data_IF_134435219495
#
_entry.id   IF_134435219495
#
_cell.length_a   1.000
_cell.length_b   1.000
_cell.length_c   1.000
_cell.angle_alpha   90.00
_cell.angle_beta   90.00
_cell.angle_gamma   90.00
#
_symmetry.space_group_name_H-M   'P 1'
#
loop_
_entity.id
_entity.type
_entity.pdbx_description
1 polymer ?
#
# COMPACT_ATOMS: atom_id res chain seq x y z
N UNK A 1 14.93 -28.94 -10.46
CA UNK A 1 15.44 -27.59 -10.14
C UNK A 1 14.74 -26.73 -10.77
N UNK A 2 13.77 -27.12 -12.15
CA UNK A 2 12.62 -25.84 -12.58
C UNK A 2 11.80 -25.38 -11.74
N UNK A 3 11.25 -26.74 -11.31
CA UNK A 3 9.98 -26.00 -9.62
C UNK A 3 10.82 -25.48 -8.68
N UNK A 4 11.71 -25.50 -7.89
CA UNK A 4 12.29 -24.57 -7.27
C UNK A 4 12.62 -22.95 -7.60
N UNK A 5 13.32 -23.20 -9.12
CA UNK A 5 13.35 -21.91 -9.88
C UNK A 5 12.00 -21.36 -9.98
N UNK A 6 11.03 -22.14 -10.14
CA UNK A 6 9.99 -20.90 -10.65
C UNK A 6 9.39 -20.74 -9.03
N UNK A 7 8.99 -21.40 -8.31
CA UNK A 7 8.64 -21.11 -6.96
C UNK A 7 9.38 -19.87 -5.94
N UNK A 8 10.71 -19.99 -6.46
CA UNK A 8 11.67 -18.85 -5.88
C UNK A 8 10.86 -17.44 -6.73
N UNK A 9 11.14 -17.37 -7.76
CA UNK A 9 10.61 -16.17 -8.54
C UNK A 9 9.61 -15.57 -8.43
N UNK A 10 8.39 -16.72 -7.98
CA UNK A 10 7.34 -16.46 -7.82
C UNK A 10 7.27 -15.69 -6.06
N UNK A 11 8.22 -15.87 -5.44
CA UNK A 11 8.12 -15.39 -3.99
C UNK A 11 9.25 -14.02 -3.93
N UNK A 12 9.87 -13.90 -5.14
CA UNK A 12 10.13 -12.52 -5.27
C UNK A 12 8.90 -11.72 -5.84
N UNK A 13 8.29 -12.13 -7.02
CA UNK A 13 7.28 -11.11 -7.34
C UNK A 13 6.37 -10.61 -6.38
N UNK A 14 5.75 -12.11 -5.79
CA UNK A 14 4.98 -11.69 -4.76
C UNK A 14 5.54 -10.68 -3.47
N UNK A 15 7.30 -10.57 -2.97
CA UNK A 15 7.75 -9.47 -2.36
C UNK A 15 7.28 -8.05 -2.79
N UNK A 16 7.59 -8.11 -4.38
CA UNK A 16 7.58 -6.52 -4.66
C UNK A 16 6.28 -6.54 -5.14
N UNK A 17 5.26 -7.08 -5.36
CA UNK A 17 3.90 -7.22 -5.56
C UNK A 17 3.51 -6.01 -4.25
N UNK A 18 3.41 -7.50 -2.68
CA UNK A 18 3.00 -6.46 -1.21
C UNK A 18 3.51 -5.56 -0.91
N UNK A 19 4.50 -4.61 -1.58
CA UNK A 19 5.65 -3.63 -1.28
C UNK A 19 4.13 -2.54 -0.71
N UNK A 20 3.17 -1.67 -2.19
CA UNK A 20 1.97 -0.74 -1.55
C UNK A 20 1.71 -1.68 -0.76
N UNK A 21 0.85 -2.45 -0.87
CA UNK A 21 -0.06 -3.14 0.07
C UNK A 21 0.24 -3.03 1.65
N UNK A 22 1.82 -3.83 1.81
CA UNK A 22 1.96 -3.54 3.73
C UNK A 22 2.24 -2.07 3.88
N UNK A 23 2.92 -0.96 2.66
CA UNK A 23 2.69 -0.22 3.13
C UNK A 23 1.74 0.86 3.46
N UNK A 24 0.60 0.59 2.78
CA UNK A 24 -0.77 1.48 2.82
C UNK A 24 -1.41 0.63 3.82
N UNK A 25 -1.31 -0.51 4.54
CA UNK A 25 -2.06 -1.68 5.44
C UNK A 25 -1.16 -0.46 6.83
N UNK A 26 0.01 -0.79 6.82
CA UNK A 26 0.85 -0.09 8.21
C UNK A 26 0.29 0.87 8.04
N UNK A 27 -0.06 2.29 7.24
CA UNK A 27 -0.46 3.56 7.16
C UNK A 27 -2.08 3.59 7.82
N UNK A 28 -2.68 2.53 7.27
CA UNK A 28 -4.19 2.50 7.92
C UNK A 28 -4.15 2.37 9.22
N UNK A 29 -3.26 1.17 9.48
CA UNK A 29 -2.99 1.03 10.99
C UNK A 29 -2.83 1.91 11.91
N UNK A 30 -1.89 3.31 11.56
CA UNK A 30 -1.68 4.10 12.52
C UNK A 30 -3.51 4.87 12.88
N UNK A 31 -3.89 5.50 11.67
CA UNK A 31 -5.27 5.92 11.10
C UNK A 31 -5.81 5.47 12.39
N UNK A 32 -6.33 4.01 11.89
CA UNK A 32 -7.88 3.44 12.72
C UNK A 32 -7.37 3.21 14.42
N UNK A 33 -6.13 3.18 14.46
CA UNK A 33 -5.65 2.74 15.54
C UNK A 33 -5.98 4.12 16.69
N UNK A 34 -6.30 5.12 16.10
CA UNK A 34 -6.61 6.63 16.49
C UNK A 34 -7.91 6.77 16.74
N UNK A 35 -8.85 6.20 16.05
CA UNK A 35 -9.99 6.20 15.89
C UNK A 35 -10.84 6.59 14.19
N UNK A 36 -9.58 7.06 13.48
CA UNK A 36 -9.81 7.30 12.53
C UNK A 36 -10.09 6.34 11.10
N UNK A 37 -10.98 6.08 10.54
CA UNK A 37 -11.08 5.41 9.39
C UNK A 37 -10.52 5.98 8.40
N UNK A 38 -10.09 5.26 7.65
CA UNK A 38 -8.90 6.06 6.65
C UNK A 38 -9.58 5.33 5.28
N UNK A 39 -10.64 5.19 4.55
CA UNK A 39 -10.49 4.81 3.36
C UNK A 39 -10.26 5.53 2.00
N UNK A 40 -9.33 6.88 2.26
CA UNK A 40 -8.79 7.39 1.70
C UNK A 40 -7.42 6.76 0.42
N UNK A 41 -7.15 5.58 1.35
CA UNK A 41 -5.72 5.14 1.20
C UNK A 41 -5.39 5.12 0.13
N UNK A 42 -6.18 4.56 -0.94
CA UNK A 42 -6.59 4.33 -2.61
C UNK A 42 -5.92 5.71 -3.17
N UNK A 43 -6.76 6.66 -3.05
CA UNK A 43 -6.06 8.52 -3.55
C UNK A 43 -5.19 8.80 -2.57
N UNK A 44 -4.92 8.53 -1.33
CA UNK A 44 -3.56 8.76 -1.38
C UNK A 44 -2.27 8.40 -2.17
N UNK A 45 -2.50 6.57 -2.21
CA UNK A 45 -1.45 6.82 -2.47
C UNK A 45 -1.40 6.46 -4.53
N UNK A 46 -2.42 6.70 -4.68
CA UNK A 46 -2.42 7.02 -6.64
C UNK A 46 -2.17 8.73 -6.83
N UNK A 47 -2.52 9.50 -5.74
CA UNK A 47 -2.21 11.07 -5.68
C UNK A 47 -0.42 10.91 -5.47
N UNK A 48 0.30 10.33 -4.63
CA UNK A 48 1.31 10.08 -3.96
C UNK A 48 2.16 9.79 -5.60
N UNK A 49 1.78 8.57 -5.86
CA UNK A 49 2.13 7.70 -7.57
C UNK A 49 2.28 9.13 -8.39
N UNK A 50 1.07 9.98 -8.80
CA UNK A 50 0.97 11.13 -9.77
C UNK A 50 2.21 12.41 -9.46
N UNK A 51 2.35 12.62 -8.10
CA UNK A 51 2.95 14.00 -8.00
C UNK A 51 4.64 12.95 -7.70
N UNK A 52 4.90 11.66 -7.41
CA UNK A 52 6.04 11.33 -7.32
C UNK A 52 6.98 11.39 -8.38
N UNK A 53 5.94 10.63 -10.01
CA UNK A 53 6.39 10.59 -11.02
C UNK A 53 6.63 12.06 -11.52
N UNK A 54 5.56 12.84 -11.68
CA UNK A 54 6.01 13.78 -11.98
C UNK A 54 7.19 14.69 -11.47
N UNK A 55 7.16 15.17 -10.91
CA UNK A 55 8.16 15.57 -10.20
C UNK A 55 9.63 15.08 -10.27
N UNK A 56 9.44 13.29 -10.45
CA UNK A 56 10.75 12.89 -10.84
C UNK A 56 11.21 13.06 -12.16
N UNK A 57 10.32 13.17 -13.05
CA UNK A 57 10.17 13.38 -14.44
C UNK A 57 10.95 15.11 -14.48
N UNK A 58 10.67 15.49 -13.95
CA UNK A 58 10.95 17.29 -14.30
C UNK A 58 12.63 17.42 -13.72
N UNK A 59 12.70 16.47 -12.45
CA UNK A 59 13.68 16.77 -11.38
C UNK A 59 15.06 16.31 -12.30
N UNK A 60 14.46 14.67 -12.86
CA UNK A 60 15.42 13.37 -12.81
C UNK A 60 16.07 13.38 -11.51
N UNK A 61 15.18 12.81 -10.34
CA UNK A 61 16.00 12.64 -9.56
C UNK A 61 14.78 12.20 -8.69
N UNK A 62 14.66 10.53 -8.81
CA UNK A 62 13.98 9.14 -7.99
C UNK A 62 13.86 10.35 -6.19
N UNK A 63 14.63 10.69 -5.98
CA UNK A 63 14.62 11.28 -4.30
C UNK A 63 13.55 12.41 -4.14
N UNK A 64 13.56 13.34 -4.95
CA UNK A 64 12.90 14.49 -5.11
C UNK A 64 11.52 14.17 -5.21
N UNK A 65 11.41 13.27 -6.03
CA UNK A 65 9.99 12.49 -6.50
C UNK A 65 9.37 11.64 -5.67
N UNK A 66 9.98 11.23 -4.53
CA UNK A 66 9.80 10.68 -2.99
C UNK A 66 9.17 11.49 -2.66
N UNK A 67 9.84 12.46 -2.33
CA UNK A 67 9.86 13.89 -0.85
C UNK A 67 8.21 14.56 -1.98
N UNK A 68 8.22 14.27 -3.20
CA UNK A 68 6.82 15.24 -3.62
C UNK A 68 5.58 14.43 -3.15
N UNK A 69 6.25 13.17 -3.54
CA UNK A 69 4.67 12.18 -3.03
C UNK A 69 3.94 12.06 -2.06
N UNK A 70 5.08 11.92 -0.48
CA UNK A 70 5.18 11.63 0.81
C UNK A 70 4.33 13.27 0.66
N UNK A 71 5.08 14.23 0.52
CA UNK A 71 4.23 15.57 1.05
C UNK A 71 2.89 16.09 0.33
N UNK A 72 2.48 15.20 -1.22
CA UNK A 72 1.00 14.75 -1.11
C UNK A 72 0.70 14.33 -0.44
N UNK A 73 0.77 12.88 -0.34
CA UNK A 73 -0.02 12.24 0.23
C UNK A 73 -0.49 12.69 1.82
N UNK A 74 0.63 13.47 2.59
CA UNK A 74 0.70 13.86 4.00
C UNK A 74 -0.98 14.79 3.72
N UNK A 75 -0.58 16.25 2.12
CA UNK A 75 -1.70 17.06 2.21
C UNK A 75 -3.12 16.35 2.41
N UNK A 76 -3.27 15.62 1.08
CA UNK A 76 -4.95 14.11 1.38
C UNK A 76 -4.68 13.77 2.62
N UNK A 77 -3.97 13.11 3.17
CA UNK A 77 -4.41 12.91 4.60
C UNK A 77 -4.34 13.84 5.42
N UNK A 78 -4.07 15.02 6.01
CA UNK A 78 -4.47 16.21 6.70
C UNK A 78 -5.80 16.73 5.81
N UNK A 79 -6.05 16.76 4.58
CA UNK A 79 -7.38 17.33 4.28
C UNK A 79 -8.29 16.22 4.87
N UNK A 80 -8.27 14.64 4.88
CA UNK A 80 -9.13 13.58 5.40
C UNK A 80 -9.73 14.15 6.76
N UNK A 81 -8.38 14.46 7.59
CA UNK A 81 -7.91 14.40 9.18
C UNK A 81 -8.55 16.00 9.22
N UNK A 82 -8.88 17.04 8.94
CA UNK A 82 -9.59 18.14 8.58
C UNK A 82 -10.85 17.95 8.84
N UNK A 83 -11.82 17.42 7.30
CA UNK A 83 -13.09 17.13 7.54
C UNK A 83 -13.32 16.62 8.63
N UNK A 84 -13.10 15.37 9.03
CA UNK A 84 -13.14 13.73 9.86
C UNK A 84 -12.92 14.31 11.43
N UNK A 85 -12.12 15.53 11.85
CA UNK A 85 -11.06 15.37 13.12
C UNK A 85 -11.48 16.89 13.23
N UNK A 86 -12.00 17.85 12.55
CA UNK A 86 -12.32 18.99 12.89
C UNK A 86 -13.44 19.37 12.92
N UNK A 87 -14.44 18.99 11.89
CA UNK A 87 -15.53 19.39 10.72
C UNK A 87 -16.70 18.18 11.92
N UNK A 88 -16.05 16.92 12.46
CA UNK A 88 -16.61 15.66 12.43
C UNK A 88 -17.47 15.12 11.66
N UNK A 89 -16.90 15.20 10.34
CA UNK A 89 -17.56 14.65 8.89
C UNK A 89 -17.75 13.28 9.14
N UNK A 90 -18.70 12.84 8.32
CA UNK A 90 -18.54 11.26 7.96
C UNK A 90 -16.69 10.96 7.25
N UNK A 91 -16.41 9.75 8.01
CA UNK A 91 -14.82 9.20 7.44
C UNK A 91 -15.17 8.62 5.94
N UNK A 92 -16.07 8.05 6.30
CA UNK A 92 -16.04 6.66 4.99
C UNK A 92 -16.31 8.10 3.69
N UNK A 93 -17.14 8.88 4.02
CA UNK A 93 -17.73 10.18 2.80
C UNK A 93 -16.58 10.68 2.35
N UNK A 94 -16.02 11.54 3.25
CA UNK A 94 -14.77 12.20 2.87
C UNK A 94 -13.60 11.00 2.43
N UNK A 95 -13.12 10.05 2.96
CA UNK A 95 -12.39 8.95 1.98
C UNK A 95 -12.30 8.91 0.88
N UNK A 96 -14.50 8.33 0.66
CA UNK A 96 -14.13 7.75 -0.94
C UNK A 96 -14.38 9.01 -1.39
N UNK A 97 -14.36 10.29 -1.16
CA UNK A 97 -14.72 11.54 -2.23
C UNK A 97 -13.30 11.85 -1.87
N UNK A 98 -12.44 11.67 -1.25
CA UNK A 98 -11.06 12.09 -2.11
C UNK A 98 -10.22 10.89 -2.64
N UNK A 99 -11.06 9.86 -3.10
CA UNK A 99 -10.29 8.63 -3.97
C UNK A 99 -10.81 9.27 -5.45
N UNK A 100 -12.46 9.66 -5.48
CA UNK A 100 -12.67 10.08 -6.81
C UNK A 100 -11.93 11.49 -7.20
N UNK A 101 -11.62 12.50 -6.01
CA UNK A 101 -10.91 13.73 -6.14
C UNK A 101 -9.89 13.44 -7.01
N UNK A 102 -9.18 12.38 -6.07
CA UNK A 102 -7.51 12.21 -6.62
C UNK A 102 -7.67 11.46 -8.20
N UNK A 103 -7.95 10.65 -8.32
CA UNK A 103 -8.72 9.95 -9.59
C UNK A 103 -9.19 11.00 -10.78
N UNK A 104 -9.61 12.19 -10.36
CA UNK A 104 -9.88 13.10 -10.84
C UNK A 104 -8.71 14.05 -11.79
N UNK A 105 -7.98 14.40 -10.63
CA UNK A 105 -7.46 15.47 -10.28
C UNK A 105 -6.00 14.75 -11.59
N UNK A 106 -5.87 13.79 -11.08
CA UNK A 106 -4.59 13.19 -11.40
C UNK A 106 -4.35 12.89 -13.08
N UNK A 107 -5.76 12.72 -13.46
CA UNK A 107 -5.85 13.34 -15.29
C UNK A 107 -5.62 14.34 -15.40
N UNK A 108 -6.42 15.05 -15.09
CA UNK A 108 -6.81 16.52 -15.15
C UNK A 108 -5.35 17.38 -15.00
N UNK A 109 -4.92 17.25 -14.30
CA UNK A 109 -3.32 17.94 -13.83
C UNK A 109 -2.14 17.28 -15.05
N UNK A 110 -2.10 15.74 -15.38
CA UNK A 110 -1.32 15.01 -16.21
C UNK A 110 -1.15 15.62 -17.99
N UNK A 111 -3.29 15.96 -17.94
CA UNK A 111 -3.40 16.20 -19.29
C UNK A 111 -2.34 17.94 -19.41
N UNK A 112 -2.74 18.73 -18.32
CA UNK A 112 -2.49 19.91 -18.81
C UNK A 112 -0.86 20.06 -18.15
N UNK A 113 -0.19 19.23 -17.65
CA UNK A 113 1.32 19.41 -17.51
C UNK A 113 2.32 18.66 -18.64
N UNK A 114 1.51 17.57 -19.24
CA UNK A 114 2.67 16.67 -20.10
C UNK A 114 1.84 16.17 -21.13
N UNK A 115 0.73 17.06 -21.73
CA UNK A 115 -0.37 16.62 -23.23
C UNK A 115 -0.41 15.69 -23.25
N UNK A 116 -0.44 14.53 -22.39
CA UNK A 116 -0.78 12.94 -22.30
C UNK A 116 -1.83 12.48 -21.47
N UNK A 117 -3.07 11.98 -22.10
CA UNK A 117 -3.84 11.47 -21.36
C UNK A 117 -3.78 10.67 -20.05
N UNK A 118 -3.75 11.42 -18.73
CA UNK A 118 -3.66 10.70 -17.57
C UNK A 118 -2.14 9.82 -17.42
N UNK A 119 -1.55 10.01 -18.26
CA UNK A 119 0.24 9.26 -18.08
C UNK A 119 1.03 10.79 -18.12
N UNK A 120 2.16 10.05 -17.13
CA UNK A 120 3.49 11.09 -17.61
C UNK A 120 4.15 10.30 -18.23
N UNK A 121 5.83 11.29 -18.86
CA UNK A 121 6.96 10.55 -19.36
C UNK A 121 7.05 9.28 -18.90
N UNK A 122 8.38 8.73 -19.39
CA UNK A 122 8.68 7.74 -19.27
C UNK A 122 10.00 8.30 -18.13
N UNK A 123 10.07 8.03 -17.23
CA UNK A 123 11.03 7.83 -16.31
C UNK A 123 12.65 7.93 -16.74
N UNK A 124 13.33 8.80 -16.75
CA UNK A 124 14.82 8.68 -17.01
C UNK A 124 15.82 7.78 -15.77
N UNK A 125 16.79 6.66 -15.89
CA UNK A 125 16.96 5.88 -15.24
C UNK A 125 17.54 6.70 -13.24
N UNK A 126 17.97 8.29 -13.97
CA UNK A 126 18.01 8.56 -12.74
C UNK A 126 16.84 9.22 -11.54
N UNK A 127 15.25 9.29 -12.47
CA UNK A 127 14.13 9.14 -11.84
C UNK A 127 13.86 8.31 -11.23
N UNK A 128 14.16 7.09 -11.44
CA UNK A 128 13.62 5.82 -10.65
C UNK A 128 14.53 4.89 -9.69
N UNK A 129 13.93 4.23 -8.69
CA UNK A 129 14.51 3.24 -7.58
C UNK A 129 14.71 2.38 -8.49
N UNK A 130 16.15 2.09 -9.18
CA UNK A 130 16.69 0.61 -9.56
C UNK A 130 17.04 -0.09 -8.51
N UNK A 131 17.39 -1.90 -8.98
CA UNK A 131 17.15 -2.72 -8.00
C UNK A 131 18.98 -2.47 -7.45
N UNK A 132 19.12 -2.57 -6.15
CA UNK A 132 20.74 -2.96 -5.56
C UNK A 132 20.63 -4.38 -5.27
N UNK A 133 22.68 -4.16 -6.38
CA UNK A 133 22.62 -5.28 -5.79
C UNK A 133 23.47 -5.38 -4.79
N UNK A 134 23.36 -6.94 -3.55
CA UNK A 134 24.19 -6.99 -2.71
C UNK A 134 25.52 -7.37 -2.32
N UNK A 135 26.51 -7.23 -2.01
CA UNK A 135 27.83 -7.77 -1.92
C UNK A 135 27.61 -9.02 -2.04
N UNK A 136 28.76 -9.85 -3.01
CA UNK A 136 28.96 -11.27 -2.92
C UNK A 136 27.37 -11.87 -3.32
N UNK A 137 26.25 -10.99 -3.98
CA UNK A 137 25.02 -11.66 -4.72
C UNK A 137 25.86 -12.67 -6.12
N UNK A 138 26.42 -12.11 -7.05
CA UNK A 138 27.19 -12.37 -8.19
C UNK A 138 28.03 -14.26 -7.28
N UNK A 139 28.90 -13.73 -6.48
CA UNK A 139 29.68 -15.04 -5.98
C UNK A 139 29.03 -15.74 -5.57
N UNK A 140 27.52 -15.56 -4.79
CA UNK A 140 26.86 -16.66 -4.36
C UNK A 140 25.72 -17.30 -5.32
N UNK A 141 25.68 -16.96 -6.49
CA UNK A 141 24.48 -17.14 -7.40
C UNK A 141 25.02 -18.61 -7.59
N UNK A 142 26.32 -19.02 -7.83
CA UNK A 142 26.97 -20.41 -8.34
C UNK A 142 26.14 -21.64 -7.39
N UNK A 143 25.85 -20.90 -6.00
CA UNK A 143 26.00 -21.73 -4.88
C UNK A 143 24.61 -22.83 -5.02
N UNK A 144 23.96 -23.95 -5.17
CA UNK A 144 22.68 -24.45 -5.21
C UNK A 144 21.84 -24.01 -3.90
N UNK A 145 20.48 -23.53 -4.27
CA UNK A 145 19.51 -22.90 -3.01
C UNK A 145 20.19 -21.87 -1.93
N UNK A 146 20.88 -22.03 -1.85
CA UNK A 146 21.16 -20.67 -0.99
C UNK A 146 21.49 -20.01 -1.86
N UNK A 147 22.44 -19.87 -2.94
CA UNK A 147 22.24 -18.56 -3.99
C UNK A 147 21.43 -17.77 -4.52
N UNK A 148 20.72 -18.80 -5.53
CA UNK A 148 19.40 -18.61 -5.47
C UNK A 148 18.14 -17.94 -4.68
N UNK A 149 18.26 -18.37 -3.15
CA UNK A 149 17.60 -17.05 -1.81
C UNK A 149 18.41 -16.55 -1.74
N UNK A 150 19.92 -15.78 -1.70
CA UNK A 150 20.14 -15.15 -1.53
C UNK A 150 20.12 -13.27 -2.33
N UNK A 151 20.16 -14.15 -4.13
CA UNK A 151 20.21 -13.69 -5.13
C UNK A 151 19.03 -12.80 -5.66
N UNK A 152 17.78 -13.45 -5.66
CA UNK A 152 16.61 -13.04 -5.77
C UNK A 152 15.68 -12.98 -4.49
N UNK A 153 15.70 -13.25 -3.12
CA UNK A 153 14.89 -12.97 -2.68
C UNK A 153 15.64 -11.84 -1.46
N UNK A 154 16.92 -11.80 -1.21
CA UNK A 154 17.61 -10.45 -0.81
C UNK A 154 18.02 -9.37 -1.01
N UNK A 155 18.32 -9.83 -2.53
CA UNK A 155 19.37 -8.75 -3.72
C UNK A 155 18.39 -8.78 -4.38
N UNK A 156 18.82 -8.08 -5.27
CA UNK A 156 18.21 -7.63 -6.57
C UNK A 156 16.69 -6.46 -6.31
N UNK A 157 16.58 -6.31 -4.94
CA UNK A 157 15.66 -5.42 -4.93
C UNK A 157 16.08 -3.81 -4.97
N UNK A 158 14.76 -2.39 -5.09
CA UNK A 158 14.94 -1.55 -4.95
C UNK A 158 14.99 -1.05 -3.35
N UNK A 159 15.68 0.08 -3.04
CA UNK A 159 15.33 0.38 -1.63
C UNK A 159 14.34 0.49 -1.15
N UNK A 160 13.20 0.98 -1.93
CA UNK A 160 11.60 1.08 -1.25
C UNK A 160 11.34 -0.18 -0.31
N UNK A 161 11.74 -1.41 -1.40
CA UNK A 161 10.67 -2.79 -0.68
C UNK A 161 11.80 -3.02 0.67
N UNK A 162 13.18 -2.30 0.94
CA UNK A 162 13.64 -2.68 2.13
C UNK A 162 12.98 -1.75 3.03
N UNK A 163 12.34 -0.56 3.09
CA UNK A 163 11.77 0.39 3.53
C UNK A 163 10.76 0.05 4.04
N UNK A 164 9.72 -0.76 3.09
CA UNK A 164 8.78 -1.58 3.47
C UNK A 164 8.77 -2.18 4.32
N UNK A 165 9.52 -3.85 4.06
CA UNK A 165 9.55 -4.40 5.01
C UNK A 165 10.12 -3.99 6.91
N UNK A 166 10.74 -2.93 6.53
CA UNK A 166 11.57 -1.93 8.02
C UNK A 166 10.58 -1.58 8.40
N UNK A 167 9.30 -0.99 7.83
CA UNK A 167 7.82 0.06 8.26
C UNK A 167 7.49 -1.37 9.65
N UNK A 168 7.44 -2.51 9.19
CA UNK A 168 6.53 -3.00 9.78
C UNK A 168 7.39 -3.34 11.38
N UNK A 169 8.63 -3.84 11.50
CA UNK A 169 9.27 -3.56 12.54
C UNK A 169 8.80 -2.27 13.47
N UNK A 170 9.01 -1.39 12.19
CA UNK A 170 9.16 -0.12 13.38
C UNK A 170 7.70 0.89 13.76
N UNK A 171 6.74 0.13 12.97
CA UNK A 171 5.14 0.31 13.40
C UNK A 171 4.93 -0.37 14.43
N UNK A 172 5.37 -1.69 14.26
CA UNK A 172 5.18 -2.58 16.12
C UNK A 172 6.20 -1.75 17.00
N UNK A 173 7.35 -1.39 17.26
CA UNK A 173 8.17 -0.51 17.86
C UNK A 173 7.35 1.01 18.12
N UNK A 174 6.71 1.75 17.07
CA UNK A 174 5.80 3.02 17.52
C UNK A 174 4.58 2.55 17.82
N UNK A 175 4.06 1.81 18.03
CA UNK A 175 2.48 1.34 18.43
C UNK A 175 2.68 0.58 19.81
N UNK A 176 3.82 0.24 20.03
CA UNK A 176 3.37 -0.82 21.18
C UNK A 176 4.90 -0.82 22.60
N UNK A 177 5.59 -0.11 21.66
CA UNK A 177 6.84 0.30 23.00
C UNK A 177 7.22 1.75 23.12
N UNK A 178 6.73 2.63 22.46
CA UNK A 178 6.97 4.51 22.50
C UNK A 178 5.80 4.81 23.43
N UNK A 179 5.73 6.10 24.11
CA UNK A 179 4.85 6.74 24.44
C UNK A 179 4.01 7.26 23.59
N UNK A 180 3.68 7.57 22.65
CA UNK A 180 3.33 8.32 21.86
C UNK A 180 2.43 6.87 21.22
N UNK A 181 2.39 5.96 20.89
CA UNK A 181 1.66 4.02 20.41
C UNK A 181 0.47 4.02 21.64
N UNK A 182 1.39 4.33 23.13
CA UNK A 182 0.34 3.94 23.91
C UNK A 182 -0.73 5.29 23.92
N UNK A 183 -0.39 6.45 23.83
CA UNK A 183 -1.15 7.33 23.93
C UNK A 183 -2.57 7.21 22.44
N UNK A 184 -1.77 6.56 21.59
CA UNK A 184 -2.55 6.78 20.05
C UNK A 184 -3.96 5.56 20.15
N UNK A 185 -3.10 4.54 20.87
CA UNK A 185 -4.22 3.14 21.57
C UNK A 185 -5.25 3.87 21.92
N UNK A 186 -4.92 4.19 23.31
CA UNK A 186 -5.97 4.78 24.42
C UNK A 186 -6.79 6.02 23.53
N UNK A 187 -6.23 6.70 22.46
CA UNK A 187 -7.62 7.54 21.75
C UNK A 187 -8.61 6.88 21.07
N UNK A 188 -7.99 5.83 20.62
CA UNK A 188 -8.91 4.87 19.56
C UNK A 188 -9.31 3.82 20.75
N UNK A 189 -9.51 3.98 21.78
CA UNK A 189 -10.09 3.09 22.71
C UNK A 189 -11.27 3.67 23.59
N UNK A 190 -10.98 5.00 24.16
CA UNK A 190 -11.13 6.26 25.19
C UNK A 190 -10.51 7.32 25.06
N UNK A 191 -11.52 8.09 24.22
CA UNK A 191 -10.72 9.92 23.73
C UNK A 191 -11.41 10.71 25.08
N UNK A 192 -12.18 10.48 25.19
CA UNK A 192 -12.88 11.12 26.51
C UNK A 192 -11.96 10.68 27.86
N UNK A 193 -11.60 9.60 28.24
CA UNK A 193 -10.42 9.65 29.37
C UNK A 193 -9.08 9.68 28.74
N UNK A 194 -8.91 10.05 27.76
CA UNK A 194 -7.48 10.65 26.95
C UNK A 194 -7.49 12.39 27.43
N UNK A 195 -9.07 12.72 26.95
CA UNK A 195 -8.98 14.83 26.96
C UNK A 195 -8.61 14.74 28.72
N UNK A 196 -9.79 13.79 29.46
CA UNK A 196 -9.52 13.90 30.86
C UNK A 196 -8.23 13.91 31.75
N UNK A 197 -7.09 13.12 30.85
CA UNK A 197 -5.52 13.06 31.35
C UNK A 197 -5.10 14.23 30.51
N UNK A 198 -5.74 15.41 29.82
CA UNK A 198 -4.50 16.55 29.63
C UNK A 198 -4.18 16.59 28.04
N UNK A 199 -4.61 15.49 27.32
CA UNK A 199 -3.53 14.53 25.96
C UNK A 199 -4.79 14.99 24.93
N UNK A 200 -4.20 16.06 24.42
CA UNK A 200 -5.04 16.45 22.99
C UNK A 200 -5.71 15.68 21.91
N UNK A 201 -6.79 14.78 22.21
CA UNK A 201 -7.81 13.82 20.95
C UNK A 201 -7.06 14.08 19.49
N UNK A 202 -7.67 15.11 19.43
CA UNK A 202 -7.45 16.22 17.95
C UNK A 202 -5.36 15.89 17.27
N UNK A 203 -4.76 16.03 18.77
CA UNK A 203 -3.61 16.43 17.88
C UNK A 203 -2.75 15.02 18.25
N UNK A 204 -3.49 13.72 18.73
CA UNK A 204 -3.49 12.87 18.37
C UNK A 204 -3.72 12.19 16.88
N UNK A 205 -4.85 12.36 17.06
CA UNK A 205 -5.44 11.68 15.70
C UNK A 205 -4.57 12.16 14.29
N UNK A 206 -4.36 13.74 14.47
CA UNK A 206 -3.87 14.79 12.86
C UNK A 206 -1.78 14.03 13.29
N UNK A 207 -1.63 13.81 14.14
CA UNK A 207 0.12 12.48 14.12
C UNK A 207 -0.49 11.77 13.46
N UNK A 208 -1.20 11.11 13.86
CA UNK A 208 -1.25 9.79 13.02
C UNK A 208 -1.66 9.84 11.60
N UNK A 209 -2.70 10.83 11.36
CA UNK A 209 -3.00 11.09 10.02
C UNK A 209 -1.72 11.50 9.62
N UNK A 210 -0.81 12.08 9.86
CA UNK A 210 0.88 12.43 9.17
C UNK A 210 1.51 11.09 9.08
N UNK A 211 1.55 10.29 9.85
CA UNK A 211 2.37 8.72 9.85
C UNK A 211 1.83 8.52 8.47
N UNK A 212 0.39 8.20 8.40
CA UNK A 212 -0.35 7.27 7.25
C UNK A 212 -0.50 7.95 5.99
N UNK A 213 0.16 9.39 6.27
CA UNK A 213 0.61 9.79 5.22
C UNK A 213 1.87 9.90 4.32
N UNK A 214 3.15 9.63 5.32
CA UNK A 214 4.00 9.68 5.03
C UNK A 214 4.26 7.94 4.11
N UNK A 215 3.39 6.68 4.81
CA UNK A 215 3.64 5.86 4.52
C UNK A 215 2.81 5.24 3.27
N UNK A 216 1.68 6.11 2.99
CA UNK A 216 1.36 6.08 1.79
C UNK A 216 1.80 6.67 1.13
N UNK A 217 2.80 7.72 1.10
CA UNK A 217 3.26 8.68 0.03
C UNK A 217 4.71 7.89 -0.29
N UNK A 218 4.91 6.70 0.22
CA UNK A 218 6.12 5.96 -0.34
C UNK A 218 5.66 4.42 -0.68
N UNK A 219 4.48 4.19 0.02
CA UNK A 219 3.88 3.06 -1.25
C UNK A 219 3.19 3.90 -2.82
N UNK A 220 2.63 5.02 -2.97
CA UNK A 220 2.29 5.81 -3.92
C UNK A 220 3.70 5.69 -4.87
N UNK A 221 4.79 6.28 -4.34
CA UNK A 221 6.11 6.68 -5.01
C UNK A 221 6.73 5.47 -5.46
N UNK A 222 6.74 4.33 -4.55
CA UNK A 222 7.54 3.18 -5.16
C UNK A 222 6.00 2.60 -6.53
N UNK A 223 5.22 2.80 -6.37
CA UNK A 223 4.44 2.32 -8.02
C UNK A 223 4.64 2.56 -8.85
N UNK A 224 5.21 3.98 -9.38
CA UNK A 224 5.51 4.94 -10.44
C UNK A 224 6.68 5.22 -10.54
N UNK A 225 7.63 5.21 -9.70
CA UNK A 225 9.15 5.44 -9.59
C UNK A 225 10.15 3.86 -9.66
N UNK A 226 9.51 2.97 -9.16
CA UNK A 226 9.98 2.00 -8.58
C UNK A 226 9.60 0.72 -9.54
N UNK A 227 8.62 0.56 -9.73
CA UNK A 227 7.59 -0.73 -10.19
C UNK A 227 7.43 -0.48 -11.49
N UNK A 228 6.93 0.44 -12.52
CA UNK A 228 6.36 0.74 -12.99
C UNK A 228 7.23 2.18 -14.19
N UNK A 229 8.35 2.92 -13.57
CA UNK A 229 8.75 3.90 -14.19
C UNK A 229 8.32 4.97 -14.97
N UNK A 230 6.80 5.20 -14.73
CA UNK A 230 5.86 6.57 -15.24
C UNK A 230 4.43 6.46 -14.12
N UNK A 231 3.58 6.89 -14.42
CA UNK A 231 2.47 7.15 -13.54
C UNK A 231 1.54 7.04 -14.98
N UNK A 232 0.81 5.81 -14.55
CA UNK A 232 -0.76 5.23 -15.37
C UNK A 232 -1.80 5.36 -14.77
N UNK A 233 -3.16 5.98 -15.55
CA UNK A 233 -4.30 5.89 -14.70
C UNK A 233 -4.70 5.36 -14.08
N UNK A 234 -4.85 5.29 -12.73
CA UNK A 234 -5.49 4.54 -12.04
C UNK A 234 -4.65 3.02 -11.47
N UNK A 235 -3.22 3.69 -11.54
CA UNK A 235 -2.34 2.54 -11.39
C UNK A 235 -1.97 2.13 -10.09
N UNK A 236 -2.95 2.01 -9.18
CA UNK A 236 -3.26 1.90 -7.53
C UNK A 236 -4.07 0.76 -7.70
N UNK A 237 -4.79 0.58 -9.02
CA UNK A 237 -6.09 -0.54 -8.85
C UNK A 237 -6.39 -1.31 -7.60
N UNK A 238 -7.14 -0.50 -6.69
CA UNK A 238 -7.94 -0.70 -5.78
C UNK A 238 -6.79 -1.44 -4.21
N UNK A 239 -5.47 -1.16 -4.59
CA UNK A 239 -4.43 -1.96 -3.69
C UNK A 239 -4.75 -1.31 -2.47
N UNK A 240 -4.89 0.20 -2.42
CA UNK A 240 -5.51 0.75 -1.05
C UNK A 240 -6.80 0.00 0.00
N UNK A 241 -7.47 -0.49 -1.36
CA UNK A 241 -8.89 -1.61 -0.36
C UNK A 241 -8.47 -2.33 0.02
N UNK A 242 -7.54 -3.01 -0.74
CA UNK A 242 -6.73 -4.60 -0.29
C UNK A 242 -6.36 -4.34 0.72
N UNK A 243 -5.34 -3.20 1.29
CA UNK A 243 -4.41 -2.96 2.38
C UNK A 243 -5.50 -2.93 3.49
N UNK A 244 -6.84 -2.33 3.09
CA UNK A 244 -7.72 -1.94 4.45
C UNK A 244 -8.35 -3.44 4.75
N UNK A 245 -8.24 -4.25 3.96
CA UNK A 245 -8.75 -5.60 3.85
C UNK A 245 -7.68 -6.63 4.93
N UNK A 246 -6.76 -6.17 4.30
CA UNK A 246 -5.53 -6.92 5.04
C UNK A 246 -5.11 -6.51 6.53
N UNK A 247 -5.64 -5.09 7.01
CA UNK A 247 -5.82 -4.59 8.16
C UNK A 247 -6.87 -5.01 9.27
N UNK A 248 -8.09 -5.38 8.65
CA UNK A 248 -9.06 -5.95 9.24
C UNK A 248 -8.85 -7.53 9.40
N UNK A 249 -7.81 -7.98 8.38
CA UNK A 249 -7.53 -9.64 9.03
C UNK A 249 -6.61 -9.61 9.69
N UNK A 250 -5.36 -8.48 9.78
CA UNK A 250 -4.15 -8.92 10.69
C UNK A 250 -4.68 -8.27 11.96
N UNK A 251 -6.46 -8.00 11.69
CA UNK A 251 -6.64 -7.24 13.79
C UNK A 251 -6.11 -6.36 13.96
N UNK A 252 -5.53 -5.34 13.12
CA UNK A 252 -4.24 -4.10 13.39
C UNK A 252 -3.55 -4.46 14.29
N UNK A 253 -3.06 -5.52 14.40
CA UNK A 253 -1.43 -6.00 14.75
C UNK A 253 -0.56 -6.15 13.21
N UNK A 254 0.61 -5.56 13.64
CA UNK A 254 2.07 -5.10 12.08
C UNK A 254 2.14 -6.63 11.76
N UNK A 255 2.31 -7.54 12.43
CA UNK A 255 3.24 -8.89 11.93
C UNK A 255 1.79 -9.74 11.78
N UNK A 256 0.69 -10.23 12.11
CA UNK A 256 -0.63 -10.46 11.05
C UNK A 256 -1.27 -9.52 9.85
N UNK A 257 -0.95 -8.33 10.00
CA UNK A 257 -1.39 -7.26 8.79
C UNK A 257 0.24 -7.60 7.51
N UNK A 258 1.63 -7.59 8.11
CA UNK A 258 1.98 -8.09 6.91
C UNK A 258 1.85 -9.47 6.66
N UNK A 259 1.65 -10.39 7.20
CA UNK A 259 1.12 -12.07 6.70
C UNK A 259 -0.33 -11.83 5.15
N UNK A 260 -0.94 -11.00 6.19
CA UNK A 260 -2.25 -10.41 5.08
C UNK A 260 -1.45 -10.32 3.97
N UNK A 261 -0.84 -9.33 4.06
CA UNK A 261 -0.60 -8.54 2.87
C UNK A 261 0.39 -9.63 1.86
N UNK A 262 1.17 -10.20 2.45
CA UNK A 262 1.95 -11.25 1.98
C UNK A 262 1.09 -12.69 1.02
N UNK A 263 0.09 -12.87 1.68
CA UNK A 263 -1.02 -13.72 1.25
C UNK A 263 -2.00 -13.03 -0.01
N UNK A 264 -2.34 -11.79 0.11
CA UNK A 264 -2.87 -10.80 -1.14
C UNK A 264 -1.78 -10.60 -2.16
N UNK A 265 -0.20 -10.68 -2.22
CA UNK A 265 0.25 -10.43 -3.14
C UNK A 265 0.93 -11.48 -3.84
N UNK A 266 1.15 -12.96 -2.94
CA UNK A 266 1.06 -14.05 -3.51
C UNK A 266 0.55 -14.32 -4.42
N UNK A 267 -1.44 -14.28 -3.87
CA UNK A 267 -2.26 -14.61 -5.34
C UNK A 267 -1.90 -13.69 -6.29
N UNK A 268 -2.15 -12.40 -6.09
CA UNK A 268 -1.35 -11.37 -7.08
C UNK A 268 -0.04 -11.62 -8.41
N UNK A 269 0.79 -12.01 -7.56
CA UNK A 269 2.07 -12.61 -8.38
C UNK A 269 1.58 -13.96 -8.68
N UNK A 270 0.88 -15.17 -8.67
CA UNK A 270 0.59 -16.26 -9.11
C UNK A 270 -0.55 -16.10 -9.90
N UNK A 271 -1.44 -15.48 -9.87
CA UNK A 271 -2.62 -14.64 -11.08
C UNK A 271 -1.77 -14.71 -12.12
N UNK A 272 -0.99 -13.52 -11.99
CA UNK A 272 -0.19 -12.77 -13.07
C UNK A 272 0.82 -14.17 -14.26
N UNK A 273 1.35 -14.89 -13.33
CA UNK A 273 2.64 -15.55 -13.68
C UNK A 273 1.19 -16.79 -14.32
N UNK A 274 0.24 -17.25 -13.83
CA UNK A 274 -0.60 -18.51 -14.73
C UNK A 274 -1.37 -17.86 -15.79
N UNK A 275 -1.86 -16.59 -16.17
CA UNK A 275 -1.96 -15.86 -16.96
C UNK A 275 -1.11 -16.26 -18.01
N UNK A 276 0.25 -16.05 -17.88
CA UNK A 276 1.25 -15.99 -18.87
C UNK A 276 1.72 -17.51 -19.42
N UNK A 277 1.50 -18.70 -18.34
CA UNK A 277 1.86 -19.83 -18.73
C UNK A 277 0.47 -20.55 -19.76
N UNK A 278 -0.47 -19.65 -20.00
CA UNK A 278 -1.65 -20.68 -21.02
C UNK A 278 -1.80 -20.05 -22.16
N UNK A 279 -1.19 -20.78 -22.99
CA UNK A 279 -1.37 -20.90 -24.53
C UNK A 279 -2.80 -20.67 -25.07
N UNK A 280 -3.40 -19.34 -25.21
CA UNK A 280 -4.82 -19.59 -25.86
C UNK A 280 -4.79 -19.94 -26.90
N UNK A 281 -3.71 -19.16 -27.82
CA UNK A 281 -3.79 -19.70 -29.01
C UNK A 281 -3.87 -20.97 -29.77
N UNK A 282 -2.76 -21.78 -29.03
CA UNK A 282 -3.02 -23.22 -29.29
C UNK A 282 -4.12 -24.24 -28.54
N UNK A 283 -5.35 -23.83 -27.99
CA UNK A 283 -6.02 -24.08 -27.52
C UNK A 283 -7.44 -24.22 -28.63
N UNK A 284 -8.23 -25.42 -28.53
CA UNK A 284 -9.24 -25.22 -29.77
C UNK A 284 -10.86 -25.61 -28.82
N UNK A 285 -11.69 -25.84 -29.37
CA UNK A 285 -13.31 -25.82 -28.98
C UNK A 285 -13.31 -25.07 -27.51
N UNK A 286 -14.11 -26.06 -26.61
CA UNK A 286 -14.70 -25.68 -25.48
C UNK A 286 -13.76 -25.03 -24.83
N UNK A 287 -12.45 -25.78 -24.38
CA UNK A 287 -11.22 -25.30 -24.04
C UNK A 287 -10.64 -24.25 -24.23
N UNK A 288 -10.32 -23.49 -25.61
CA UNK A 288 -9.96 -22.61 -25.59
C UNK A 288 -11.19 -21.34 -24.92
N UNK A 289 -12.49 -21.21 -25.52
CA UNK A 289 -13.73 -20.55 -24.53
C UNK A 289 -13.45 -20.37 -23.28
N UNK A 290 -12.70 -21.62 -22.48
CA UNK A 290 -12.73 -21.85 -20.87
C UNK A 290 -11.40 -20.87 -20.64
N UNK A 291 -10.51 -20.72 -21.33
CA UNK A 291 -9.06 -20.52 -21.34
C UNK A 291 -9.05 -18.61 -21.11
N UNK A 292 -10.03 -18.04 -22.37
CA UNK A 292 -10.49 -17.03 -22.51
C UNK A 292 -11.26 -16.29 -21.59
N UNK A 293 -12.16 -16.33 -20.63
CA UNK A 293 -12.64 -16.30 -19.18
C UNK A 293 -11.65 -16.63 -18.33
N UNK A 294 -10.41 -17.71 -17.61
CA UNK A 294 -10.14 -18.00 -16.92
C UNK A 294 -9.01 -16.99 -16.34
N UNK A 295 -8.74 -15.94 -17.10
CA UNK A 295 -7.82 -15.17 -16.81
C UNK A 295 -8.20 -14.32 -15.91
N UNK A 296 -10.11 -13.82 -15.66
CA UNK A 296 -11.05 -12.97 -15.25
C UNK A 296 -10.79 -13.29 -13.79
N UNK A 297 -11.32 -14.92 -13.83
CA UNK A 297 -11.32 -14.85 -12.48
C UNK A 297 -9.83 -15.41 -12.06
N UNK A 298 -9.04 -15.88 -12.43
CA UNK A 298 -7.82 -15.61 -11.44
C UNK A 298 -7.20 -14.34 -11.28
N UNK A 299 -7.48 -13.16 -12.11
CA UNK A 299 -7.46 -11.69 -11.30
C UNK A 299 -8.67 -11.66 -10.02
N UNK A 300 -9.95 -12.07 -10.21
CA UNK A 300 -10.85 -12.26 -9.23
C UNK A 300 -10.84 -12.73 -8.05
N UNK A 301 -9.65 -13.63 -8.14
CA UNK A 301 -9.09 -14.80 -6.85
C UNK A 301 -8.35 -13.86 -5.62
N UNK A 302 -7.93 -12.74 -5.55
CA UNK A 302 -7.74 -11.91 -4.42
C UNK A 302 -8.91 -11.69 -3.98
N UNK A 303 -10.07 -10.94 -4.47
CA UNK A 303 -11.42 -10.56 -3.84
C UNK A 303 -12.18 -11.24 -3.51
N UNK A 304 -11.92 -12.66 -4.38
CA UNK A 304 -13.05 -13.83 -3.55
C UNK A 304 -12.93 -14.01 -2.65
N UNK A 305 -11.55 -14.66 -2.51
CA UNK A 305 -10.52 -14.73 -0.96
C UNK A 305 -10.36 -13.82 0.19
N UNK A 306 -10.61 -12.63 0.09
CA UNK A 306 -10.73 -11.70 1.06
C UNK A 306 -12.47 -12.08 1.44
N UNK A 307 -13.54 -12.02 0.76
CA UNK A 307 -14.86 -11.96 0.70
C UNK A 307 -14.74 -13.10 1.47
N UNK A 308 -14.30 -14.73 1.26
CA UNK A 308 -13.90 -15.98 2.07
C UNK A 308 -13.57 -15.85 3.05
N UNK A 309 -12.72 -15.14 3.40
CA UNK A 309 -11.98 -15.19 4.81
C UNK A 309 -12.81 -14.37 5.89
N UNK A 310 -13.11 -13.37 5.03
CA UNK A 310 -14.39 -12.01 5.50
C UNK A 310 -15.54 -12.84 6.61
N UNK A 311 -16.05 -14.05 5.63
CA UNK A 311 -17.12 -15.00 6.03
C UNK A 311 -17.14 -15.66 6.85
N UNK A 312 -16.10 -16.48 7.46
CA UNK A 312 -16.00 -17.42 8.53
C UNK A 312 -14.36 -17.67 9.18
N UNK A 313 -13.43 -17.73 8.09
CA UNK A 313 -11.82 -18.14 8.67
C UNK A 313 -11.34 -17.11 10.34
N UNK A 314 -11.74 -15.67 9.71
CA UNK A 314 -10.57 -15.08 10.58
C UNK A 314 -10.99 -14.63 12.23
N UNK A 315 -12.35 -15.21 12.33
CA UNK A 315 -12.51 -15.16 13.46
C UNK A 315 -13.17 -13.46 13.94
N UNK A 316 -13.59 -13.15 14.93
CA UNK A 316 -14.10 -11.58 15.23
C UNK A 316 -12.74 -10.99 15.10
N UNK A 317 -13.02 -9.87 14.43
CA UNK A 317 -11.52 -8.75 13.89
C UNK A 317 -12.69 -7.99 14.81
N UNK A 318 -12.41 -7.32 15.96
CA UNK A 318 -12.35 -5.98 16.97
C UNK A 318 -11.80 -4.83 16.74
N UNK A 319 -12.36 -3.91 15.76
CA UNK A 319 -12.12 -2.60 15.73
C UNK A 319 -11.44 -1.75 16.95
N UNK A 320 -10.65 -1.21 16.65
CA UNK A 320 -10.89 0.18 18.48
C UNK A 320 -11.94 0.60 18.65
N UNK A 321 -12.72 0.78 19.88
CA UNK A 321 -14.22 1.15 20.10
C UNK A 321 -14.36 2.39 19.76
N UNK A 322 -13.39 3.36 19.57
CA UNK A 322 -13.60 4.96 18.94
C UNK A 322 -13.99 4.83 17.24
N UNK A 323 -13.28 3.50 16.89
CA UNK A 323 -13.10 4.04 15.03
C UNK A 323 -14.41 4.15 14.63
N UNK A 324 -13.99 5.60 13.90
CA UNK A 324 -15.20 5.83 12.97
C UNK A 324 -16.27 6.76 13.89
N UNK A 325 -16.03 6.91 15.07
CA UNK A 325 -16.75 7.81 15.79
C UNK A 325 -16.15 9.29 15.80
N UNK A 326 -16.99 10.17 15.83
CA UNK A 326 -16.53 11.43 15.66
C UNK A 326 -16.25 11.99 17.06
N UNK A 327 -15.16 12.75 17.62
CA UNK A 327 -15.09 13.46 19.07
C UNK A 327 -15.21 14.36 18.88
N UNK A 328 -15.94 15.00 20.09
CA UNK A 328 -16.49 16.46 20.49
C UNK A 328 -16.40 16.62 22.16
N UNK A 329 -15.46 17.50 22.20
CA UNK A 329 -14.72 18.11 23.59
C UNK A 329 -15.65 18.64 24.33
N UNK A 330 -16.47 18.15 25.32
CA UNK A 330 -17.85 18.57 25.82
C UNK A 330 -16.79 19.71 27.02
N UNK A 331 -17.16 20.85 26.47
CA UNK A 331 -16.89 21.67 27.81
C UNK A 331 -17.54 21.78 29.39
#
# INVERSE_FOLDING_TARGET
MEFFSFFILLLDAMLRVSVPLVLAAMAGLFAERSGVVDISLEGKMLGAAFAAAAVASLTSSAWVGLGAGIVASILLALLHGYACITHNGNQVVSGVAINILVAGLTVVVGIAMFSQGGRTPQLPPEGRFLPLDWPFANALAEVPIIGQLYSELLSGHNVLVYIAFLAVPATWWVVYRTRFGLRLRAVGESPEAVDTAGISVAGMRFRAMIFAGILCGIAGAYLSTAQSGFFGRDMSAGKGFIALAALIFGKWRPVPVLLACLLFGFLEAGSARLQGAFDIEAATGFAREFLRFLPFFIDALPFILVVLLLAGFVGTAIPPKASGIPYVKER
#
